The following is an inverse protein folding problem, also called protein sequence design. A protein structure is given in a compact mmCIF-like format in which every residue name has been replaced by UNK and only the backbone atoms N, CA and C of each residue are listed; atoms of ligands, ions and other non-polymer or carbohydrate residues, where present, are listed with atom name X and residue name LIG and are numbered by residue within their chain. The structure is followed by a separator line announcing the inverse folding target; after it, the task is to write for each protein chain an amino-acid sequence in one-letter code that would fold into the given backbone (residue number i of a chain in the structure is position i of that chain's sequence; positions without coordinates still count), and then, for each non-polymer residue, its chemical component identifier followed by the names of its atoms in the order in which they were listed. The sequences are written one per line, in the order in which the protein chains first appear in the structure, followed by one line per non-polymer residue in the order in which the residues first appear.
data_IF_122716794451
#
_entry.id   IF_122716794451
#
_cell.length_a   1.000
_cell.length_b   1.000
_cell.length_c   1.000
_cell.angle_alpha   90.00
_cell.angle_beta   90.00
_cell.angle_gamma   90.00
#
_symmetry.space_group_name_H-M   'P 1'
#
loop_
_entity.id
_entity.type
_entity.pdbx_description
1 polymer ?
#
# COMPACT_ATOMS: atom_id res chain seq x y z
N UNK A 1 7.80 -24.55 12.94
CA UNK A 1 8.16 -23.10 12.94
C UNK A 1 9.21 -22.61 11.88
N UNK A 2 7.95 -21.93 11.18
CA UNK A 2 8.80 -20.88 10.27
C UNK A 2 9.59 -19.77 10.40
N UNK A 3 10.46 -19.86 9.90
CA UNK A 3 11.35 -18.45 10.06
C UNK A 3 10.79 -16.90 10.20
N UNK A 4 11.03 -15.80 10.61
CA UNK A 4 10.44 -14.80 10.43
C UNK A 4 10.47 -14.02 9.17
N UNK A 5 11.08 -14.74 7.98
CA UNK A 5 11.14 -14.20 6.60
C UNK A 5 10.10 -15.16 6.22
N UNK A 6 9.39 -16.37 6.27
CA UNK A 6 8.78 -17.10 5.66
C UNK A 6 7.35 -16.23 5.81
N UNK A 7 6.59 -14.99 6.83
CA UNK A 7 5.55 -14.69 7.39
C UNK A 7 5.26 -13.27 6.57
N UNK A 8 6.74 -12.82 5.77
CA UNK A 8 7.01 -11.47 4.86
C UNK A 8 6.19 -11.12 3.90
N UNK A 9 5.81 -10.61 3.50
CA UNK A 9 5.22 -10.27 2.09
C UNK A 9 6.17 -9.26 1.41
N UNK A 10 6.34 -9.95 0.18
CA UNK A 10 7.23 -9.34 -0.88
C UNK A 10 6.38 -8.63 -1.47
N UNK A 11 7.10 -7.12 -1.56
CA UNK A 11 5.96 -6.03 -1.79
C UNK A 11 7.14 -5.03 -2.98
N UNK A 12 6.12 -4.96 -4.20
CA UNK A 12 6.84 -4.29 -5.65
C UNK A 12 6.05 -3.02 -5.85
N UNK A 13 7.15 -2.56 -6.42
CA UNK A 13 6.76 -0.83 -6.82
C UNK A 13 6.18 -1.58 -8.39
N UNK A 14 4.98 -1.37 -8.43
CA UNK A 14 4.57 -1.73 -10.33
C UNK A 14 4.46 -0.01 -11.02
N UNK A 15 3.71 0.91 -10.57
CA UNK A 15 3.66 1.68 -11.38
C UNK A 15 3.68 3.11 -10.52
N UNK A 16 4.00 4.31 -10.65
CA UNK A 16 3.59 5.74 -10.38
C UNK A 16 3.15 6.27 -11.69
N UNK A 17 1.95 7.26 -11.18
CA UNK A 17 0.91 8.08 -12.54
C UNK A 17 1.09 9.12 -12.28
N UNK A 18 0.76 10.15 -12.76
CA UNK A 18 -0.01 11.45 -12.39
C UNK A 18 -1.22 11.84 -12.91
N UNK A 19 -1.77 12.14 -12.09
CA UNK A 19 -3.27 11.82 -12.80
C UNK A 19 -3.46 13.67 -12.04
N UNK A 20 -4.06 14.38 -13.27
CA UNK A 20 -4.59 15.62 -12.97
C UNK A 20 -5.64 15.72 -12.89
N UNK A 21 -6.57 16.51 -11.31
CA UNK A 21 -7.48 16.21 -10.85
C UNK A 21 -7.84 17.57 -11.45
N UNK A 22 -8.71 17.32 -13.01
CA UNK A 22 -9.20 18.49 -13.11
C UNK A 22 -10.53 19.59 -12.61
N UNK A 23 -11.32 18.66 -11.37
CA UNK A 23 -12.29 19.25 -10.90
C UNK A 23 -11.67 20.03 -9.88
N UNK A 24 -10.57 19.40 -8.52
CA UNK A 24 -10.31 19.95 -7.92
C UNK A 24 -8.98 20.90 -7.92
N UNK A 25 -7.85 21.19 -8.81
CA UNK A 25 -7.48 22.11 -9.75
C UNK A 25 -5.90 21.81 -8.86
N UNK A 26 -5.93 20.38 -8.15
CA UNK A 26 -4.54 19.61 -7.70
C UNK A 26 -3.59 18.36 -8.93
N UNK A 27 -2.90 18.43 -8.48
CA UNK A 27 -1.95 17.02 -9.03
C UNK A 27 -1.83 16.02 -8.30
N UNK A 28 -2.07 14.82 -8.42
CA UNK A 28 -2.52 13.66 -7.49
C UNK A 28 -1.13 12.46 -8.43
N UNK A 29 -0.35 11.96 -7.37
CA UNK A 29 0.13 10.58 -7.62
C UNK A 29 -0.26 9.64 -7.23
N UNK A 30 -0.52 8.87 -8.17
CA UNK A 30 -1.13 7.43 -7.95
C UNK A 30 -0.15 6.46 -8.01
N UNK A 31 0.01 5.40 -6.68
CA UNK A 31 1.47 4.92 -6.39
C UNK A 31 0.70 3.51 -6.71
N UNK A 32 1.37 2.40 -7.14
CA UNK A 32 0.71 0.90 -7.07
C UNK A 32 1.69 0.29 -6.64
N UNK A 33 1.26 -0.42 -5.63
CA UNK A 33 1.95 -1.31 -4.93
C UNK A 33 1.50 -3.14 -5.42
N UNK A 34 2.01 -4.24 -5.66
CA UNK A 34 1.79 -5.59 -5.75
C UNK A 34 2.40 -5.98 -4.34
N UNK A 35 1.90 -6.94 -4.07
CA UNK A 35 2.60 -7.53 -2.39
C UNK A 35 1.87 -9.42 -2.67
N UNK A 36 3.25 -9.90 -2.17
CA UNK A 36 2.34 -11.73 -2.14
C UNK A 36 3.23 -12.05 -0.76
N UNK A 37 3.12 -13.36 -0.61
CA UNK A 37 3.04 -14.42 0.00
C UNK A 37 2.62 -15.74 0.13
N UNK A 38 2.95 -17.22 0.44
CA UNK A 38 2.88 -17.82 0.10
C UNK A 38 1.31 -18.32 0.61
N UNK A 39 0.05 -18.56 -0.45
CA UNK A 39 -1.21 -18.04 -0.43
C UNK A 39 -1.93 -16.75 -0.25
N UNK A 40 -1.15 -15.71 -0.43
CA UNK A 40 -2.10 -15.04 -0.54
C UNK A 40 -1.06 -13.61 -1.50
N UNK A 41 -1.68 -12.84 -2.67
CA UNK A 41 -1.89 -12.24 -3.19
C UNK A 41 -2.53 -11.03 -3.07
N UNK A 42 -1.85 -9.65 -3.28
CA UNK A 42 -2.89 -8.21 -3.51
C UNK A 42 -2.11 -6.98 -4.28
N UNK A 43 -2.96 -5.93 -4.46
CA UNK A 43 -2.55 -4.76 -4.66
C UNK A 43 -3.30 -3.93 -3.98
N UNK A 44 -2.44 -2.78 -3.88
CA UNK A 44 -2.83 -1.44 -3.47
C UNK A 44 -2.76 -0.34 -4.33
N UNK A 45 -3.40 0.92 -4.27
CA UNK A 45 -3.07 1.62 -4.70
C UNK A 45 -3.17 3.27 -3.84
N UNK A 46 -2.55 3.66 -3.95
CA UNK A 46 -2.09 4.94 -2.94
C UNK A 46 -2.09 5.97 -3.75
N UNK A 47 -3.15 6.79 -3.25
CA UNK A 47 -2.74 8.93 -3.70
C UNK A 47 -2.53 9.39 -3.24
N UNK A 48 -1.68 10.44 -3.19
CA UNK A 48 -0.72 10.83 -2.79
C UNK A 48 -0.81 12.62 -3.55
N UNK A 49 -1.32 13.96 -2.76
CA UNK A 49 -1.18 15.27 -3.42
C UNK A 49 0.54 15.55 -3.71
N UNK A 50 0.68 15.64 -4.92
CA UNK A 50 1.90 16.02 -5.93
C UNK A 50 2.73 17.24 -5.38
N UNK A 51 1.97 18.44 -4.82
CA UNK A 51 2.59 19.61 -4.39
C UNK A 51 2.94 19.19 -3.35
N UNK A 52 2.76 18.11 -2.46
CA UNK A 52 2.92 17.97 -1.21
C UNK A 52 4.49 17.24 -0.91
N UNK A 53 5.37 17.08 -2.10
CA UNK A 53 6.42 15.46 -2.01
C UNK A 53 7.45 15.84 -3.12
N UNK A 54 8.61 15.69 -3.04
CA UNK A 54 9.39 15.35 -3.70
C UNK A 54 9.35 14.21 -4.51
N UNK A 55 10.46 14.07 -6.04
CA UNK A 55 10.17 12.65 -6.42
C UNK A 55 10.70 11.75 -5.24
N UNK A 56 11.70 11.70 -4.34
CA UNK A 56 12.51 11.10 -3.48
C UNK A 56 11.67 10.45 -2.73
N UNK A 57 10.68 10.96 -2.07
CA UNK A 57 9.50 11.06 -1.25
C UNK A 57 8.47 10.23 -1.49
N UNK A 58 8.33 10.26 -2.76
CA UNK A 58 6.75 9.72 -3.57
C UNK A 58 6.57 8.56 -2.45
N UNK A 59 7.46 7.28 -3.30
CA UNK A 59 7.57 6.19 -2.26
C UNK A 59 7.50 6.18 -1.11
N UNK A 60 8.54 6.75 -0.77
CA UNK A 60 8.02 6.46 0.90
C UNK A 60 6.84 6.89 1.88
N UNK A 61 6.46 7.92 1.28
CA UNK A 61 4.92 8.57 1.21
C UNK A 61 3.73 6.97 1.07
N UNK A 62 3.72 6.73 0.18
CA UNK A 62 2.97 5.86 -0.30
C UNK A 62 2.72 4.32 0.82
N UNK A 63 4.21 4.17 1.47
CA UNK A 63 4.75 2.96 1.87
C UNK A 63 4.13 3.28 3.21
N UNK A 64 4.69 4.60 3.94
CA UNK A 64 3.75 5.11 4.85
C UNK A 64 2.34 4.92 5.17
N UNK A 65 1.52 5.74 4.04
CA UNK A 65 0.10 5.16 4.26
C UNK A 65 -0.41 4.23 3.91
N UNK A 66 0.00 3.02 3.01
CA UNK A 66 0.21 1.91 2.90
C UNK A 66 0.14 0.93 4.48
N UNK A 67 1.09 1.49 5.15
CA UNK A 67 1.16 0.69 6.47
C UNK A 67 0.39 1.35 7.60
N UNK A 68 -0.18 2.57 7.47
CA UNK A 68 -1.34 3.00 8.35
C UNK A 68 -2.67 2.79 8.07
N UNK A 69 -2.56 2.18 6.47
CA UNK A 69 -4.29 1.43 6.09
C UNK A 69 -4.06 0.69 6.45
N UNK A 70 -3.09 -0.63 6.03
CA UNK A 70 -2.98 -2.37 6.61
C UNK A 70 -3.30 -2.08 7.81
N UNK A 71 -2.66 -1.41 8.71
CA UNK A 71 -2.67 -1.56 10.58
C UNK A 71 -3.98 -1.09 10.74
N UNK A 72 -4.72 -0.47 10.21
CA UNK A 72 -6.07 -0.24 10.95
C UNK A 72 -7.25 -0.99 9.81
N UNK A 73 -6.95 -1.40 8.72
CA UNK A 73 -7.68 -2.82 8.05
C UNK A 73 -7.59 -3.98 8.98
N UNK A 74 -6.26 -4.46 9.49
CA UNK A 74 -6.28 -5.62 10.72
C UNK A 74 -6.92 -5.63 11.51
N UNK A 75 -6.53 -4.39 12.11
CA UNK A 75 -7.48 -3.67 13.84
C UNK A 75 -9.37 -4.37 13.25
N UNK A 76 -9.89 -3.79 12.15
CA UNK A 76 -11.28 -3.81 11.74
C UNK A 76 -11.50 -5.25 11.16
N UNK A 77 -10.63 -6.21 10.47
CA UNK A 77 -10.69 -7.42 10.45
C UNK A 77 -10.65 -8.15 11.19
N UNK A 78 -10.20 -8.13 12.69
CA UNK A 78 -9.75 -9.38 13.56
C UNK A 78 -10.74 -9.87 13.71
N UNK A 79 -11.79 -9.73 14.01
CA UNK A 79 -13.09 -10.61 14.48
C UNK A 79 -13.27 -11.53 12.67
N UNK A 80 -12.74 -10.91 11.57
CA UNK A 80 -13.24 -12.12 10.50
C UNK A 80 -12.18 -13.14 10.52
N UNK A 81 -10.90 -13.03 10.98
CA UNK A 81 -10.25 -14.04 10.76
C UNK A 81 -10.62 -15.13 11.31
N UNK A 82 -10.42 -16.29 10.23
CA UNK A 82 -10.55 -18.01 10.33
C UNK A 82 -9.40 -18.33 10.89
N UNK A 83 -9.59 -18.75 12.10
CA UNK A 83 -8.18 -20.03 12.33
C UNK A 83 -8.12 -21.48 12.12
N UNK A 84 -7.36 -21.11 11.20
CA UNK A 84 -7.21 -23.05 10.75
C UNK A 84 -6.64 -24.00 11.80
N UNK A 85 -7.10 -24.60 11.94
CA UNK A 85 -6.96 -25.76 13.22
C UNK A 85 -6.42 -26.94 12.72
#
# INVERSE_FOLDING_TARGET
MGTPEEDMFDIQLESIERELDVDLGGETLEIEFAFSRTGCRGHARVSIEADSVTTTEIVPFGMSDLHLAFAALAEQTKAWRIEMT
#
